data_IF_543943344248
#
_entry.id   IF_543943344248
#
_cell.length_a   1.000
_cell.length_b   1.000
_cell.length_c   1.000
_cell.angle_alpha   90.00
_cell.angle_beta   90.00
_cell.angle_gamma   90.00
#
_symmetry.space_group_name_H-M   'P 1'
#
loop_
_entity.id
_entity.type
_entity.pdbx_description
1 polymer ?
#
# COMPACT_ATOMS: atom_id res chain seq x y z
N UNK A 1 -5.08 -5.41 -38.97
CA UNK A 1 -6.61 -5.00 -37.92
C UNK A 1 -7.16 -5.91 -36.71
N UNK A 2 -7.31 -6.95 -37.86
CA UNK A 2 -8.12 -8.40 -36.28
C UNK A 2 -7.20 -8.86 -35.83
N UNK A 3 -5.68 -9.31 -36.02
CA UNK A 3 -4.96 -9.18 -35.11
C UNK A 3 -4.71 -8.24 -33.73
N UNK A 4 -4.43 -6.95 -33.87
CA UNK A 4 -4.42 -6.16 -32.89
C UNK A 4 -5.73 -5.56 -32.53
N UNK A 5 -7.15 -6.02 -32.51
CA UNK A 5 -8.36 -6.07 -31.34
C UNK A 5 -8.06 -7.25 -30.87
N UNK A 6 -7.59 -8.12 -31.35
CA UNK A 6 -7.46 -9.53 -30.71
C UNK A 6 -6.35 -9.15 -29.18
N UNK A 7 -5.14 -8.96 -29.90
CA UNK A 7 -4.16 -8.37 -28.46
C UNK A 7 -4.53 -7.44 -27.67
N UNK A 8 -5.43 -6.54 -28.07
CA UNK A 8 -5.83 -5.20 -27.20
C UNK A 8 -6.76 -5.93 -25.84
N UNK A 9 -7.79 -6.68 -27.01
CA UNK A 9 -8.79 -7.57 -25.79
C UNK A 9 -8.16 -8.53 -24.97
N UNK A 10 -7.08 -9.13 -24.78
CA UNK A 10 -6.27 -9.91 -24.39
C UNK A 10 -5.56 -9.26 -23.53
N UNK A 11 -5.12 -7.92 -23.65
CA UNK A 11 -4.04 -6.81 -22.30
C UNK A 11 -5.53 -5.89 -21.95
N UNK A 12 -6.00 -5.97 -22.36
CA UNK A 12 -7.73 -5.38 -21.49
C UNK A 12 -7.99 -6.14 -20.41
N UNK A 13 -8.53 -7.64 -20.82
CA UNK A 13 -8.75 -8.72 -20.21
C UNK A 13 -7.93 -9.22 -19.09
N UNK A 14 -6.51 -9.13 -19.45
CA UNK A 14 -5.60 -9.23 -18.32
C UNK A 14 -5.45 -8.48 -16.88
N UNK A 15 -5.05 -7.16 -17.89
CA UNK A 15 -5.49 -5.90 -17.20
C UNK A 15 -6.80 -5.64 -16.19
N UNK A 16 -7.84 -6.08 -16.33
CA UNK A 16 -9.38 -6.28 -15.77
C UNK A 16 -8.75 -7.16 -14.53
N UNK A 17 -8.44 -8.43 -14.78
CA UNK A 17 -8.39 -9.43 -13.85
C UNK A 17 -7.17 -9.32 -12.69
N UNK A 18 -6.07 -8.73 -13.31
CA UNK A 18 -4.98 -7.96 -12.09
C UNK A 18 -5.54 -7.03 -11.63
N UNK A 19 -6.30 -6.07 -11.84
CA UNK A 19 -7.20 -4.83 -10.98
C UNK A 19 -8.09 -5.42 -9.96
N UNK A 20 -8.77 -6.00 -10.55
CA UNK A 20 -9.67 -7.13 -9.92
C UNK A 20 -9.26 -7.83 -8.61
N UNK A 21 -8.28 -8.71 -8.73
CA UNK A 21 -7.70 -8.91 -7.76
C UNK A 21 -6.57 -8.68 -6.86
N UNK A 22 -6.00 -7.56 -7.61
CA UNK A 22 -4.77 -7.30 -6.43
C UNK A 22 -5.05 -6.19 -6.32
N UNK A 23 -5.62 -5.33 -6.87
CA UNK A 23 -6.30 -3.86 -6.24
C UNK A 23 -7.50 -4.05 -5.46
N UNK A 24 -8.06 -4.58 -5.75
CA UNK A 24 -9.33 -4.64 -4.66
C UNK A 24 -8.85 -5.09 -3.71
N UNK A 25 -7.83 -6.78 -3.11
CA UNK A 25 -7.67 -6.96 -2.37
C UNK A 25 -6.64 -5.98 -1.35
N UNK A 26 -5.58 -5.04 -2.06
CA UNK A 26 -5.08 -4.13 -1.19
C UNK A 26 -5.65 -2.80 -0.42
N UNK A 27 -7.38 -2.38 -1.04
CA UNK A 27 -7.96 -1.60 -1.13
C UNK A 27 -8.68 -2.38 0.36
N UNK A 28 -9.27 -3.83 0.12
CA UNK A 28 -9.83 -4.04 1.18
C UNK A 28 -9.32 -4.31 2.40
N UNK A 29 -7.62 -5.05 2.59
CA UNK A 29 -7.26 -5.00 3.53
C UNK A 29 -6.85 -3.68 3.90
N UNK A 30 -6.42 -2.40 3.33
CA UNK A 30 -6.45 -1.26 3.82
C UNK A 30 -8.07 -0.68 4.92
N UNK A 31 -9.13 -1.42 4.31
CA UNK A 31 -10.45 -1.05 4.90
C UNK A 31 -10.75 -1.98 6.59
N UNK A 32 -9.71 -3.14 6.09
CA UNK A 32 -9.88 -3.76 7.42
C UNK A 32 -9.12 -3.57 8.80
N UNK A 33 -7.85 -2.85 8.37
CA UNK A 33 -6.74 -2.60 9.76
C UNK A 33 -7.63 -0.81 10.47
N UNK A 34 -8.36 -0.39 9.41
CA UNK A 34 -8.68 0.64 10.19
C UNK A 34 -10.14 0.60 10.60
N UNK A 35 -10.13 0.79 12.10
CA UNK A 35 -11.39 0.89 12.96
C UNK A 35 -12.05 1.35 12.30
N UNK A 36 -13.40 1.42 12.37
CA UNK A 36 -14.56 1.91 12.00
C UNK A 36 -14.90 3.26 12.46
N UNK A 37 -14.97 3.67 13.66
CA UNK A 37 -15.05 5.18 13.73
C UNK A 37 -14.28 6.15 12.63
N UNK A 38 -13.00 5.49 12.27
CA UNK A 38 -12.11 6.29 11.71
C UNK A 38 -11.81 6.37 10.64
N UNK A 39 -12.25 4.89 9.60
CA UNK A 39 -11.30 4.62 8.50
C UNK A 39 -11.78 5.51 7.40
N UNK A 40 -12.72 6.01 7.32
CA UNK A 40 -13.00 7.28 6.23
C UNK A 40 -12.15 8.11 6.46
N UNK A 41 -11.77 9.08 7.56
CA UNK A 41 -10.49 9.93 7.50
C UNK A 41 -9.24 9.30 7.23
N UNK A 42 -9.17 7.78 8.08
CA UNK A 42 -7.94 7.30 7.42
C UNK A 42 -7.53 6.89 5.97
N UNK A 43 -8.79 6.37 5.43
CA UNK A 43 -8.65 6.01 4.05
C UNK A 43 -8.38 7.30 3.16
N UNK A 44 -8.83 8.79 3.54
CA UNK A 44 -8.81 9.85 2.99
C UNK A 44 -7.31 10.46 3.29
N UNK A 45 -6.58 10.54 4.16
CA UNK A 45 -5.22 10.51 4.28
C UNK A 45 -4.04 9.40 3.47
N UNK A 46 -4.24 8.21 3.70
CA UNK A 46 -3.87 7.26 2.99
C UNK A 46 -3.60 7.27 1.65
N UNK A 47 -5.18 7.80 1.08
CA UNK A 47 -4.96 8.08 -0.10
C UNK A 47 -4.11 8.78 -0.93
N UNK A 48 -4.30 10.51 -0.17
CA UNK A 48 -3.85 11.57 -0.20
C UNK A 48 -1.79 11.67 -0.28
N UNK A 49 -1.24 10.60 0.75
CA UNK A 49 -0.09 10.17 0.74
C UNK A 49 0.50 9.63 -0.41
N UNK A 50 -0.46 8.50 -0.70
CA UNK A 50 -0.14 7.63 -1.67
C UNK A 50 0.08 8.14 -2.78
N UNK A 51 -0.94 9.50 -3.43
CA UNK A 51 -0.87 10.29 -4.53
C UNK A 51 0.30 11.45 -4.43
N UNK A 52 0.48 11.85 -3.43
CA UNK A 52 1.59 13.06 -3.02
C UNK A 52 3.18 11.94 -3.31
N UNK A 53 3.14 10.97 -2.77
CA UNK A 53 4.33 10.55 -3.15
C UNK A 53 4.31 9.61 -4.78
N UNK A 54 3.25 9.18 -5.45
CA UNK A 54 3.06 9.12 -7.31
C UNK A 54 3.40 10.46 -7.36
N UNK A 55 3.04 11.63 -7.32
CA UNK A 55 3.30 13.25 -7.45
C UNK A 55 5.05 13.03 -7.53
N UNK A 56 5.52 13.17 -6.36
CA UNK A 56 7.12 12.85 -6.05
C UNK A 56 8.36 12.43 -6.36
N UNK A 57 7.52 10.84 -7.11
CA UNK A 57 8.33 10.20 -8.01
C UNK A 57 8.41 10.35 -9.33
N UNK A 58 7.21 10.82 -10.00
CA UNK A 58 7.13 11.27 -11.13
C UNK A 58 8.13 12.71 -11.27
N UNK A 59 7.87 13.31 -10.80
CA UNK A 59 8.92 14.76 -10.87
C UNK A 59 10.41 14.31 -10.63
N UNK A 60 10.76 13.32 -10.11
CA UNK A 60 12.10 12.92 -9.23
C UNK A 60 12.56 11.70 -10.45
N UNK A 61 11.89 10.71 -10.94
CA UNK A 61 12.46 10.03 -12.32
C UNK A 61 12.88 10.78 -13.09
N UNK A 62 12.59 11.61 -13.81
CA UNK A 62 13.50 12.18 -14.61
C UNK A 62 14.79 12.84 -14.52
N UNK A 63 14.68 13.03 -13.26
CA UNK A 63 16.24 13.88 -12.96
C UNK A 63 17.17 12.77 -12.27
N UNK A 64 16.54 11.89 -11.67
CA UNK A 64 17.35 10.22 -11.53
C UNK A 64 18.03 9.74 -12.73
N UNK A 65 16.97 9.59 -13.79
CA UNK A 65 16.97 8.94 -14.80
C UNK A 65 17.87 9.94 -15.75
N UNK A 66 18.33 11.53 -14.92
CA UNK A 66 19.23 12.37 -16.16
C UNK A 66 20.80 12.12 -15.65
N UNK A 67 20.64 11.99 -14.04
CA UNK A 67 21.89 11.76 -13.07
C UNK A 67 22.43 10.81 -13.42
N UNK A 68 22.05 9.61 -12.97
CA UNK A 68 22.35 8.15 -12.81
C UNK A 68 21.66 7.39 -14.25
N UNK A 69 21.57 8.08 -14.85
CA UNK A 69 20.96 7.07 -16.22
C UNK A 69 19.85 5.58 -16.10
N UNK A 70 19.04 5.05 -16.59
CA UNK A 70 17.50 4.15 -16.52
C UNK A 70 18.40 3.25 -15.82
N UNK A 71 19.59 2.69 -15.86
CA UNK A 71 19.92 1.25 -14.80
C UNK A 71 19.97 0.99 -13.42
N UNK A 72 20.59 2.30 -13.45
CA UNK A 72 21.09 3.44 -11.76
C UNK A 72 19.80 3.77 -11.38
N UNK A 73 18.63 4.35 -11.78
CA UNK A 73 17.32 4.30 -11.64
C UNK A 73 16.70 3.55 -10.90
N UNK A 74 16.48 2.33 -12.09
CA UNK A 74 15.84 1.08 -11.55
C UNK A 74 16.39 -0.18 -10.30
N UNK A 75 17.52 0.52 -10.55
CA UNK A 75 18.80 -0.16 -9.50
C UNK A 75 18.45 0.38 -7.98
N UNK A 76 17.85 1.78 -7.74
CA UNK A 76 17.76 2.45 -7.01
C UNK A 76 16.19 2.19 -6.15
N UNK A 77 15.29 2.33 -7.60
CA UNK A 77 13.87 1.43 -7.15
C UNK A 77 13.90 -0.14 -6.36
N UNK A 78 14.30 -0.77 -7.05
CA UNK A 78 14.78 -2.01 -6.49
C UNK A 78 15.15 -2.33 -5.21
N UNK A 79 15.65 -1.38 -4.64
CA UNK A 79 16.54 -1.16 -2.81
C UNK A 79 15.50 -0.73 -2.27
N UNK A 80 15.13 -0.10 -2.81
CA UNK A 80 13.84 1.10 -1.97
C UNK A 80 12.42 -0.31 -1.64
N UNK A 81 12.31 -0.88 -2.60
CA UNK A 81 11.24 -1.57 -2.91
C UNK A 81 11.52 -2.79 -1.77
N UNK A 82 12.79 -3.22 -1.73
CA UNK A 82 13.46 -4.28 -1.27
C UNK A 82 13.16 -3.82 0.64
N UNK A 83 13.44 -2.57 0.66
CA UNK A 83 13.25 -1.99 1.80
C UNK A 83 12.04 -2.06 2.36
N UNK A 84 11.03 -1.30 1.56
CA UNK A 84 9.65 -1.22 2.16
C UNK A 84 8.69 -2.64 2.14
N UNK A 85 9.33 -3.63 1.62
CA UNK A 85 8.99 -5.27 1.71
C UNK A 85 9.54 -5.89 3.34
N UNK A 86 10.76 -5.64 3.32
CA UNK A 86 10.71 -5.72 4.81
C UNK A 86 10.01 -5.24 6.20
N UNK A 87 9.57 -3.82 6.21
CA UNK A 87 9.03 -2.86 6.36
C UNK A 87 7.44 -3.37 6.61
N UNK A 88 7.29 -3.81 5.74
CA UNK A 88 5.99 -4.81 5.54
C UNK A 88 6.08 -5.69 6.33
N UNK A 89 6.54 -6.40 6.13
CA UNK A 89 6.74 -8.06 6.97
C UNK A 89 7.31 -7.85 8.34
N UNK A 90 7.47 -6.60 8.89
CA UNK A 90 7.79 -6.57 10.32
C UNK A 90 7.24 -5.47 11.22
N UNK A 91 5.94 -4.84 10.40
CA UNK A 91 5.12 -3.74 10.91
C UNK A 91 3.84 -4.07 10.34
N UNK A 92 3.43 -4.44 9.60
CA UNK A 92 2.20 -4.90 9.60
C UNK A 92 1.85 -6.05 9.74
N UNK A 93 1.10 -5.68 10.95
CA UNK A 93 0.62 -7.31 11.18
C UNK A 93 -0.83 -8.08 10.69
N UNK A 94 -0.24 -9.58 10.31
CA UNK A 94 -0.87 -10.49 9.36
C UNK A 94 -2.59 -9.99 10.08
N UNK A 95 -3.70 -9.52 9.04
CA UNK A 95 -4.73 -9.56 9.39
C UNK A 95 -5.75 -10.75 9.02
N UNK A 96 -4.89 -11.34 8.32
CA UNK A 96 -5.74 -13.04 8.10
C UNK A 96 -5.90 -13.76 8.59
N UNK A 97 -7.48 -13.70 8.78
CA UNK A 97 -8.18 -14.85 9.82
C UNK A 97 -8.25 -14.09 11.53
N UNK A 98 -8.53 -13.16 11.76
CA UNK A 98 -9.09 -12.22 12.87
C UNK A 98 -10.05 -11.93 12.61
N UNK A 99 -11.50 -11.95 13.31
CA UNK A 99 -12.97 -10.96 13.18
C UNK A 99 -11.99 -9.86 13.24
N UNK A 100 -13.22 -9.27 13.01
CA UNK A 100 -12.89 -7.31 12.87
C UNK A 100 -12.91 -6.72 14.17
N UNK A 101 -13.92 -7.50 15.08
CA UNK A 101 -13.89 -7.25 16.40
C UNK A 101 -13.13 -7.76 16.91
N UNK A 102 -12.30 -8.60 17.03
CA UNK A 102 -11.12 -9.58 17.67
C UNK A 102 -10.32 -8.43 17.48
N UNK A 103 -9.58 -7.87 16.33
CA UNK A 103 -8.61 -6.81 15.91
C UNK A 103 -8.67 -5.08 16.15
N UNK A 104 -10.26 -5.10 16.24
CA UNK A 104 -10.81 -3.95 17.25
C UNK A 104 -9.81 -4.24 18.79
N UNK A 105 -10.53 -5.12 19.75
CA UNK A 105 -10.50 -5.43 21.18
C UNK A 105 -8.71 -5.55 20.63
N UNK A 106 -7.43 -5.96 20.16
CA UNK A 106 -6.16 -6.10 20.15
C UNK A 106 -5.85 -4.79 20.28
N UNK A 107 -6.44 -3.99 18.90
CA UNK A 107 -6.05 -2.60 18.83
C UNK A 107 -6.15 -1.17 19.91
N UNK A 108 -7.12 -2.00 20.58
CA UNK A 108 -7.71 -0.94 21.71
C UNK A 108 -6.99 -1.32 22.61
N UNK A 109 -6.54 -2.57 23.13
CA UNK A 109 -5.75 -3.24 24.24
C UNK A 109 -4.22 -2.67 23.96
N UNK A 110 -4.02 -2.89 23.24
CA UNK A 110 -2.41 -1.99 22.75
C UNK A 110 -2.19 -0.85 22.87
N UNK A 111 -3.29 0.21 22.31
CA UNK A 111 -3.71 1.55 22.90
C UNK A 111 -3.59 2.03 23.97
N UNK A 112 -4.47 1.42 25.01
CA UNK A 112 -4.68 1.05 26.52
C UNK A 112 -3.35 0.90 27.42
N UNK A 113 -2.42 -0.13 27.10
CA UNK A 113 -1.24 -0.52 27.61
C UNK A 113 -0.28 0.89 27.21
N UNK A 114 -0.25 1.12 26.15
CA UNK A 114 0.78 2.42 26.10
C UNK A 114 0.34 3.70 26.91
N UNK A 115 -1.11 3.75 26.89
CA UNK A 115 -1.43 5.17 27.64
C UNK A 115 -1.09 4.65 29.58
N UNK A 116 -1.28 3.46 29.40
CA UNK A 116 -0.81 3.65 31.06
C UNK A 116 0.36 3.14 31.42
N UNK A 117 1.21 2.59 30.82
CA UNK A 117 2.62 3.01 30.62
C UNK A 117 3.38 4.67 31.11
N UNK A 118 2.15 5.41 30.26
CA UNK A 118 3.00 6.58 29.87
C UNK A 118 2.25 7.74 31.27
N UNK A 119 1.15 6.82 32.12
CA UNK A 119 1.01 7.68 32.99
C UNK A 119 1.72 7.24 34.30
N UNK A 120 2.12 6.42 34.38
CA UNK A 120 2.45 5.37 35.82
C UNK A 120 4.05 5.98 35.63
N UNK A 121 4.61 7.10 34.56
CA UNK A 121 6.28 7.15 34.78
C UNK A 121 5.89 8.87 35.01
#
# INVERSE_FOLDING_TARGET
>A
TTRSYVILACMVLFVAFVQMFIGTCVWLLLSEIFPLSVRGFAMGIAVFVLWCTNAIISFLFPLLNDALGSTGTFALFVAVNIGSWFFVQRLVPETKGTSLEELEERLEAEGSASLTERTVV
#
